data_IF_483436618100
#
_entry.id   IF_483436618100
#
_cell.length_a   1.000
_cell.length_b   1.000
_cell.length_c   1.000
_cell.angle_alpha   90.00
_cell.angle_beta   90.00
_cell.angle_gamma   90.00
#
_symmetry.space_group_name_H-M   'P 1'
#
loop_
_entity.id
_entity.type
_entity.pdbx_description
1 polymer ?
#
# COMPACT_ATOMS: atom_id res chain seq x y z
N UNK A 1 -9.17 -8.46 34.41
CA UNK A 1 -10.17 -9.14 34.02
C UNK A 1 -9.45 -10.05 32.57
N UNK A 2 -9.41 -11.28 32.71
CA UNK A 2 -9.24 -11.97 31.77
C UNK A 2 -10.30 -11.60 30.11
N UNK A 3 -10.10 -11.36 29.20
CA UNK A 3 -11.05 -10.77 28.06
C UNK A 3 -11.86 -12.36 27.81
N UNK A 4 -12.76 -12.43 27.54
CA UNK A 4 -13.69 -13.55 27.53
C UNK A 4 -13.36 -14.00 25.82
N UNK A 5 -12.96 -15.17 25.98
CA UNK A 5 -12.85 -15.51 24.50
C UNK A 5 -13.37 -15.73 23.18
N UNK A 6 -14.90 -15.34 23.28
CA UNK A 6 -15.45 -15.21 22.27
C UNK A 6 -15.26 -13.44 21.96
N UNK A 7 -15.22 -12.67 22.67
CA UNK A 7 -14.64 -11.20 22.67
C UNK A 7 -13.38 -11.37 21.69
N UNK A 8 -12.51 -11.97 22.00
CA UNK A 8 -11.31 -11.82 21.39
C UNK A 8 -11.44 -12.05 20.03
N UNK A 9 -12.23 -13.77 19.94
CA UNK A 9 -11.85 -14.50 18.86
C UNK A 9 -13.12 -13.50 17.40
N UNK A 10 -14.07 -12.51 17.58
CA UNK A 10 -14.81 -11.46 17.31
C UNK A 10 -13.83 -10.19 16.91
N UNK A 11 -13.08 -9.94 17.62
CA UNK A 11 -12.34 -8.83 17.54
C UNK A 11 -11.26 -9.31 16.58
N UNK A 12 -10.84 -10.26 16.44
CA UNK A 12 -9.87 -10.68 15.87
C UNK A 12 -10.33 -10.91 14.32
N UNK A 13 -11.34 -11.62 14.57
CA UNK A 13 -11.81 -11.37 12.64
C UNK A 13 -12.19 -10.09 12.35
N UNK A 14 -12.43 -9.73 12.79
CA UNK A 14 -13.08 -8.01 12.63
C UNK A 14 -11.48 -7.23 11.78
N UNK A 15 -10.73 -7.73 12.44
CA UNK A 15 -9.12 -6.77 12.10
C UNK A 15 -8.97 -7.57 10.84
N UNK A 16 -9.06 -9.03 10.93
CA UNK A 16 -8.99 -10.19 9.69
C UNK A 16 -9.39 -9.35 8.41
N UNK A 17 -10.88 -8.90 8.57
CA UNK A 17 -11.88 -8.05 7.46
C UNK A 17 -11.71 -7.23 7.02
N UNK A 18 -10.94 -6.21 8.46
CA UNK A 18 -10.32 -4.61 7.80
C UNK A 18 -9.39 -4.54 6.75
N UNK A 19 -8.13 -5.25 7.37
CA UNK A 19 -7.13 -6.00 6.90
C UNK A 19 -7.28 -6.01 5.47
N UNK A 20 -7.90 -7.20 4.88
CA UNK A 20 -8.34 -7.59 4.01
C UNK A 20 -9.26 -6.79 3.14
N UNK A 21 -9.86 -5.71 3.17
CA UNK A 21 -10.52 -5.03 2.84
C UNK A 21 -9.50 -3.84 2.06
N UNK A 22 -8.90 -3.48 3.28
CA UNK A 22 -7.47 -2.18 2.97
C UNK A 22 -6.62 -2.33 2.18
N UNK A 23 -6.39 -3.40 1.98
CA UNK A 23 -5.06 -3.92 1.22
C UNK A 23 -5.73 -4.38 -0.05
N UNK A 24 -6.98 -4.69 0.11
CA UNK A 24 -7.49 -5.17 -1.62
C UNK A 24 -8.27 -3.47 -1.89
N UNK A 25 -8.09 -2.61 -1.49
CA UNK A 25 -8.13 -1.48 -1.64
C UNK A 25 -6.62 -0.75 -2.28
N UNK A 26 -5.94 -1.14 -1.81
CA UNK A 26 -4.94 -0.47 -2.13
C UNK A 26 -3.81 -1.30 -3.14
N UNK A 27 -4.57 -2.48 -3.65
CA UNK A 27 -4.07 -3.48 -4.63
C UNK A 27 -4.51 -2.40 -5.95
N UNK A 28 -5.83 -2.34 -5.88
CA UNK A 28 -6.10 -1.81 -7.23
C UNK A 28 -6.11 -0.30 -7.28
N UNK A 29 -5.84 0.17 -6.38
CA UNK A 29 -5.09 1.81 -6.40
C UNK A 29 -3.53 1.86 -7.20
N UNK A 30 -3.04 1.14 -6.45
CA UNK A 30 -1.85 0.72 -6.92
C UNK A 30 -1.54 0.35 -8.91
N UNK A 31 -2.67 -0.77 -9.09
CA UNK A 31 -2.95 -1.05 -10.36
C UNK A 31 -3.57 -0.41 -11.25
N UNK A 32 -4.39 0.34 -10.70
CA UNK A 32 -5.02 1.76 -11.43
C UNK A 32 -3.55 2.47 -11.37
N UNK A 33 -2.82 3.34 -10.63
CA UNK A 33 -1.90 3.72 -10.88
C UNK A 33 -0.78 3.73 -11.87
N UNK A 34 -0.36 1.85 -11.97
CA UNK A 34 0.19 1.69 -13.01
C UNK A 34 -0.49 1.53 -14.27
N UNK A 35 -1.58 1.72 -14.49
CA UNK A 35 -2.31 1.71 -15.81
C UNK A 35 -1.99 2.76 -16.55
N UNK A 36 -2.55 4.21 -15.71
CA UNK A 36 -2.47 5.37 -15.79
C UNK A 36 -0.98 5.77 -16.16
N UNK A 37 -0.12 5.14 -15.42
CA UNK A 37 1.39 5.76 -15.78
C UNK A 37 1.94 5.48 -17.31
N UNK A 38 1.48 3.83 -17.50
CA UNK A 38 1.59 3.41 -18.91
C UNK A 38 0.96 4.21 -19.70
N UNK A 39 -0.25 4.36 -19.62
CA UNK A 39 -1.29 4.97 -20.76
C UNK A 39 -1.20 6.63 -21.29
N UNK A 40 -0.10 7.48 -20.30
CA UNK A 40 0.13 8.43 -20.42
C UNK A 40 1.01 9.34 -21.39
N UNK A 41 0.77 10.05 -22.26
CA UNK A 41 1.48 10.91 -23.36
C UNK A 41 2.43 11.41 -22.50
N UNK A 42 3.59 11.65 -22.35
CA UNK A 42 4.93 12.62 -22.03
C UNK A 42 4.07 14.25 -22.22
N UNK A 43 4.21 14.74 -20.46
CA UNK A 43 3.90 16.10 -20.52
C UNK A 43 2.55 16.76 -19.81
N UNK A 44 1.68 16.04 -19.56
CA UNK A 44 0.38 16.39 -19.16
C UNK A 44 -0.65 15.68 -17.66
N UNK A 45 0.56 15.75 -16.78
CA UNK A 45 0.15 14.77 -15.88
C UNK A 45 -0.07 15.30 -14.30
N UNK A 46 0.44 16.53 -13.94
CA UNK A 46 0.53 16.96 -12.60
C UNK A 46 -0.67 16.41 -11.29
N UNK A 47 -1.68 17.36 -12.29
CA UNK A 47 -3.18 17.33 -11.20
C UNK A 47 -3.37 15.44 -10.78
N UNK A 48 -3.13 14.93 -12.20
CA UNK A 48 -3.90 13.57 -11.83
C UNK A 48 -3.01 12.76 -11.31
N UNK A 49 -1.78 12.86 -11.29
CA UNK A 49 -0.49 12.17 -10.42
C UNK A 49 -0.26 12.79 -9.00
N UNK A 50 -0.38 14.10 -9.01
CA UNK A 50 -0.84 14.47 -7.28
C UNK A 50 -2.08 13.79 -6.78
N UNK A 51 -2.74 13.92 -7.04
CA UNK A 51 -3.96 13.22 -6.59
C UNK A 51 -4.25 11.55 -5.92
N UNK A 52 -3.56 10.93 -7.28
CA UNK A 52 -3.41 9.43 -7.30
C UNK A 52 -2.08 9.26 -6.11
N UNK A 53 -1.07 9.98 -5.65
CA UNK A 53 -0.26 10.15 -5.04
C UNK A 53 -0.81 10.36 -3.64
N UNK A 54 -1.69 11.32 -3.38
CA UNK A 54 -2.11 11.38 -2.23
C UNK A 54 -3.15 10.44 -1.58
N UNK A 55 -3.76 10.20 -2.77
CA UNK A 55 -4.47 8.59 -2.33
C UNK A 55 -3.99 7.42 -1.96
N UNK A 56 -2.96 6.75 -2.68
CA UNK A 56 -1.84 6.04 -2.55
C UNK A 56 -1.38 6.12 -1.09
N UNK A 57 -1.35 7.41 -0.64
CA UNK A 57 -0.42 7.69 0.72
C UNK A 57 -1.42 7.32 2.01
N UNK A 58 -2.50 7.67 1.61
CA UNK A 58 -3.66 7.86 2.84
C UNK A 58 -3.77 5.99 2.87
N UNK A 59 -3.75 5.44 1.77
CA UNK A 59 -4.45 3.98 1.43
C UNK A 59 -3.23 3.20 2.24
N UNK A 60 -1.86 3.13 1.88
CA UNK A 60 -0.91 3.00 2.59
C UNK A 60 -0.91 3.02 3.88
N UNK A 61 -1.41 4.27 4.32
CA UNK A 61 -1.57 4.52 6.05
C UNK A 61 -2.54 3.48 6.66
N UNK A 62 -3.63 3.54 6.23
CA UNK A 62 -4.78 2.72 6.62
C UNK A 62 -4.66 1.13 6.46
N UNK A 63 -3.60 0.67 5.56
CA UNK A 63 -3.15 -0.46 5.43
C UNK A 63 -2.14 -0.80 6.60
N UNK A 64 -1.10 0.07 7.05
CA UNK A 64 0.11 0.04 8.26
C UNK A 64 -1.13 -0.04 9.61
N UNK A 65 -1.83 0.63 9.35
CA UNK A 65 -2.65 0.44 10.92
C UNK A 65 -3.90 -0.55 10.85
N UNK A 66 -4.20 -1.08 9.76
CA UNK A 66 -4.73 -2.45 9.66
C UNK A 66 -4.33 -3.61 9.82
N UNK A 67 -2.72 -3.39 9.85
CA UNK A 67 -1.77 -4.60 9.66
C UNK A 67 -1.40 -4.67 11.45
N UNK A 68 -0.63 -2.97 11.86
CA UNK A 68 -1.04 -3.34 13.25
C UNK A 68 -1.84 -3.83 14.42
N UNK A 69 -3.22 -3.70 13.78
CA UNK A 69 -4.33 -3.76 14.60
C UNK A 69 -5.19 -5.37 14.50
N UNK A 70 -4.15 -6.27 13.39
CA UNK A 70 -4.29 -7.63 12.82
C UNK A 70 -3.08 -8.34 14.04
N UNK A 71 -1.94 -7.61 14.25
CA UNK A 71 -0.91 -8.10 14.77
C UNK A 71 -1.73 -8.16 16.35
N UNK A 72 -2.03 -7.49 16.79
CA UNK A 72 -2.95 -7.21 18.40
C UNK A 72 -3.99 -8.03 18.26
N UNK A 73 -5.21 -7.78 17.41
CA UNK A 73 -6.25 -8.11 17.88
C UNK A 73 -6.38 -9.59 17.17
N UNK A 74 -5.65 -10.32 16.53
CA UNK A 74 -5.55 -11.69 15.54
C UNK A 74 -4.40 -12.62 15.94
N UNK A 75 -3.46 -11.97 16.44
CA UNK A 75 -1.74 -12.76 16.56
C UNK A 75 -2.08 -14.53 16.44
N UNK A 76 -2.80 -14.91 17.29
CA UNK A 76 -2.77 -16.91 17.85
C UNK A 76 -3.70 -17.09 16.25
N UNK A 77 -4.46 -16.52 15.33
CA UNK A 77 -5.52 -16.66 14.45
C UNK A 77 -4.67 -17.22 13.69
N UNK A 78 -4.89 -18.48 12.87
CA UNK A 78 -4.25 -19.04 11.82
C UNK A 78 -4.00 -18.16 10.57
N UNK A 79 -4.83 -17.11 10.55
CA UNK A 79 -4.70 -16.43 9.21
C UNK A 79 -3.19 -15.68 9.48
N UNK A 80 -2.88 -15.33 10.97
CA UNK A 80 -1.75 -14.21 11.30
C UNK A 80 -0.46 -15.16 11.46
N UNK A 81 -1.29 -16.46 12.00
CA UNK A 81 0.15 -17.35 12.58
C UNK A 81 0.84 -17.90 11.44
N UNK A 82 0.26 -18.43 10.23
CA UNK A 82 0.00 -18.91 9.25
C UNK A 82 1.77 -17.65 8.10
N UNK A 83 1.66 -16.68 8.16
CA UNK A 83 2.94 -15.79 7.87
C UNK A 83 3.74 -14.75 8.83
N UNK A 84 2.92 -15.20 10.26
CA UNK A 84 4.14 -15.16 11.41
C UNK A 84 3.62 -13.21 12.09
N UNK A 85 3.75 -13.14 12.77
CA UNK A 85 3.46 -11.87 13.79
C UNK A 85 4.24 -10.51 12.76
N UNK A 86 5.63 -10.75 12.72
CA UNK A 86 6.68 -10.10 12.25
C UNK A 86 6.09 -9.57 10.71
N UNK A 87 5.62 -10.46 10.06
CA UNK A 87 4.99 -10.07 8.24
C UNK A 87 4.32 -8.76 8.39
N UNK A 88 3.18 -8.50 9.69
CA UNK A 88 2.30 -7.94 9.64
C UNK A 88 2.63 -6.60 10.65
N UNK A 89 3.82 -6.93 11.40
CA UNK A 89 4.18 -5.68 11.96
C UNK A 89 5.47 -4.64 11.35
N UNK A 90 6.40 -5.28 10.44
CA UNK A 90 7.30 -5.07 10.02
C UNK A 90 7.37 -4.94 8.38
N UNK A 91 6.97 -6.31 8.24
CA UNK A 91 7.58 -6.21 6.27
C UNK A 91 5.84 -5.51 5.62
N UNK A 92 4.79 -5.61 6.06
CA UNK A 92 3.74 -4.88 5.31
C UNK A 92 4.16 -3.39 5.57
N UNK A 93 4.28 -2.74 6.86
CA UNK A 93 4.23 -1.52 6.98
C UNK A 93 5.74 -0.95 5.93
N UNK A 94 6.71 -1.55 6.13
CA UNK A 94 8.21 -1.36 5.19
C UNK A 94 7.80 -0.95 3.36
N UNK A 95 6.53 -2.41 3.39
CA UNK A 95 6.07 -2.04 1.87
C UNK A 95 5.46 -0.73 1.78
N UNK A 96 4.26 -0.70 2.54
CA UNK A 96 3.88 0.72 2.40
C UNK A 96 4.76 2.00 2.53
N UNK A 97 5.89 2.07 3.06
CA UNK A 97 6.42 3.15 3.24
C UNK A 97 7.62 3.33 2.20
N UNK A 98 8.06 2.05 1.22
CA UNK A 98 8.57 1.90 -0.49
C UNK A 98 7.59 2.35 -1.45
N UNK A 99 6.10 2.25 -1.33
CA UNK A 99 5.10 2.82 -1.98
C UNK A 99 5.49 3.79 -1.89
N UNK A 100 5.43 4.69 -0.75
CA UNK A 100 4.89 6.22 -0.03
C UNK A 100 6.16 6.86 -0.49
N UNK A 101 7.35 6.25 -0.55
CA UNK A 101 8.40 6.75 -1.09
C UNK A 101 8.84 7.36 -2.43
N UNK A 102 8.67 5.97 -3.28
CA UNK A 102 8.65 5.63 -5.07
C UNK A 102 7.17 6.92 -5.46
N UNK A 103 5.94 7.13 -4.72
CA UNK A 103 5.43 7.75 -5.56
C UNK A 103 5.49 9.39 -5.07
N UNK A 104 5.80 9.48 -3.97
CA UNK A 104 6.66 11.19 -3.60
C UNK A 104 7.80 11.66 -4.70
N UNK A 105 8.82 10.75 -4.78
CA UNK A 105 9.59 10.72 -5.40
C UNK A 105 9.38 10.72 -7.30
N UNK A 106 8.13 10.33 -7.27
CA UNK A 106 7.53 10.72 -8.80
C UNK A 106 6.86 12.42 -8.19
N UNK A 107 6.09 12.38 -7.81
CA UNK A 107 5.71 13.75 -7.88
C UNK A 107 6.39 15.03 -7.80
N UNK A 108 7.61 14.95 -7.30
CA UNK A 108 9.26 15.77 -7.08
C UNK A 108 9.27 15.93 -7.95
N UNK A 109 9.76 14.53 -8.85
CA UNK A 109 10.41 14.18 -10.71
C UNK A 109 9.07 15.11 -11.07
N UNK A 110 8.25 14.51 -11.42
CA UNK A 110 7.03 15.42 -12.35
C UNK A 110 7.02 16.77 -11.90
N UNK A 111 6.96 17.55 -10.65
CA UNK A 111 6.84 18.99 -10.78
C UNK A 111 7.94 19.63 -11.08
N UNK A 112 9.48 18.99 -11.01
CA UNK A 112 10.58 19.92 -11.68
C UNK A 112 10.32 19.48 -13.11
N UNK A 113 9.72 18.26 -13.66
CA UNK A 113 9.40 18.16 -15.22
C UNK A 113 9.14 19.48 -15.73
N UNK A 114 8.07 20.49 -15.25
CA UNK A 114 7.92 21.42 -15.44
C UNK A 114 8.93 22.45 -16.29
N UNK A 115 10.00 22.26 -15.39
CA UNK A 115 11.18 23.25 -15.50
C UNK A 115 12.54 22.13 -16.21
N UNK A 116 12.69 20.96 -16.62
CA UNK A 116 13.11 19.88 -16.85
C UNK A 116 12.84 18.50 -17.47
N UNK A 117 12.40 18.33 -18.64
CA UNK A 117 12.29 16.82 -18.98
C UNK A 117 13.38 15.94 -18.66
N UNK A 118 12.76 15.05 -18.07
CA UNK A 118 13.45 13.70 -17.38
C UNK A 118 12.81 12.48 -18.10
N UNK A 119 12.97 12.34 -19.02
CA UNK A 119 12.66 10.62 -19.53
C UNK A 119 12.39 9.65 -18.83
N UNK A 120 11.70 8.63 -19.13
CA UNK A 120 11.18 7.63 -18.70
C UNK A 120 10.84 7.44 -17.17
N UNK A 121 10.46 8.45 -16.39
CA UNK A 121 10.44 8.65 -15.06
C UNK A 121 9.16 7.64 -14.62
N UNK A 122 8.43 8.24 -15.53
CA UNK A 122 6.78 7.28 -15.13
C UNK A 122 6.87 5.60 -15.37
N UNK A 123 7.54 5.27 -15.86
CA UNK A 123 8.27 3.95 -16.27
C UNK A 123 8.71 3.40 -15.21
N UNK A 124 10.32 4.21 -14.82
CA UNK A 124 10.54 3.78 -13.61
C UNK A 124 9.89 3.23 -12.25
N UNK A 125 8.95 4.19 -12.32
CA UNK A 125 8.15 4.42 -11.18
C UNK A 125 6.90 2.85 -11.25
N UNK A 126 6.06 2.94 -12.55
CA UNK A 126 5.69 1.81 -12.50
C UNK A 126 6.29 0.24 -12.11
N UNK A 127 7.43 0.41 -12.49
CA UNK A 127 7.81 -1.24 -12.35
C UNK A 127 8.10 -1.40 -10.54
N UNK A 128 8.65 -0.05 -10.14
CA UNK A 128 8.83 -0.02 -8.95
C UNK A 128 7.34 -0.79 -7.99
N UNK A 129 6.22 -0.26 -8.13
CA UNK A 129 5.04 -0.50 -7.86
C UNK A 129 4.77 -1.75 -8.61
N UNK A 130 5.36 -1.84 -9.54
CA UNK A 130 4.72 -3.50 -9.80
C UNK A 130 5.50 -4.73 -9.01
N UNK A 131 6.55 -4.16 -8.60
CA UNK A 131 7.26 -5.20 -7.79
C UNK A 131 6.51 -4.97 -5.96
N UNK A 132 6.16 -4.12 -5.66
CA UNK A 132 5.41 -3.60 -4.71
C UNK A 132 4.17 -4.54 -4.51
N UNK A 133 3.51 -4.59 -5.89
CA UNK A 133 2.38 -5.42 -5.70
C UNK A 133 2.36 -6.62 -5.53
N UNK A 134 3.69 -7.09 -6.44
CA UNK A 134 3.83 -8.58 -6.12
C UNK A 134 4.16 -9.04 -4.88
N UNK A 135 4.92 -7.87 -4.19
CA UNK A 135 5.49 -8.19 -2.82
C UNK A 135 3.92 -8.77 -1.71
N UNK A 136 3.29 -7.53 -1.55
CA UNK A 136 1.94 -7.51 -1.22
C UNK A 136 1.17 -8.78 -2.01
N UNK A 137 1.70 -9.41 -3.10
CA UNK A 137 0.30 -10.20 -3.79
C UNK A 137 0.97 -11.82 -3.61
N UNK A 138 2.67 -11.88 -2.92
CA UNK A 138 2.80 -13.23 -2.69
C UNK A 138 2.31 -13.73 -0.97
N UNK A 139 0.94 -14.32 -1.21
CA UNK A 139 -0.14 -14.83 -0.34
C UNK A 139 -0.88 -15.72 -1.03
#
# INVERSE_FOLDING_TARGET
MPESIPRNLFRGTRAILKYRKERGILVNNIRSYISTLRSMPQGNYLIEIALNVQSLKIQCDKVKWASEDLAIHAAGMAYVASKGITYFTRTIPQICDEIGRDTRQLADILHDHIHRTIVDAEIHVALRLEHALADLGHI
#
